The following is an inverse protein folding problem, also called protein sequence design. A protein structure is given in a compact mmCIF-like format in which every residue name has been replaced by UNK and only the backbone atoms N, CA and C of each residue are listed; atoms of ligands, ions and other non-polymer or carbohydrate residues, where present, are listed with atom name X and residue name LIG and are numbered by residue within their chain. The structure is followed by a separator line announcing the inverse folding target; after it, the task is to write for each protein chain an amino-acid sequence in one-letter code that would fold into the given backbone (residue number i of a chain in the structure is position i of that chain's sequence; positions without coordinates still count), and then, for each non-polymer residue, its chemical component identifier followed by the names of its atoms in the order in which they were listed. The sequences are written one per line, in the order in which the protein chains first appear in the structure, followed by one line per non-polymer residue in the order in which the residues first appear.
data_IF_962631814109
#
_entry.id   IF_962631814109
#
_cell.length_a   1.000
_cell.length_b   1.000
_cell.length_c   1.000
_cell.angle_alpha   90.00
_cell.angle_beta   90.00
_cell.angle_gamma   90.00
#
_symmetry.space_group_name_H-M   'P 1'
#
loop_
_entity.id
_entity.type
_entity.pdbx_description
1 polymer ?
#
# COMPACT_ATOMS: atom_id res chain seq x y z
N UNK A 1 -11.39 7.38 35.42
CA UNK A 1 -10.18 7.82 34.84
C UNK A 1 -10.11 6.71 33.59
N UNK A 2 -10.18 7.40 32.31
CA UNK A 2 -10.48 6.31 30.75
C UNK A 2 -8.76 6.25 30.53
N UNK A 3 -8.55 5.45 30.16
CA UNK A 3 -7.34 4.86 29.89
C UNK A 3 -7.40 5.15 28.21
N UNK A 4 -6.25 6.27 27.53
CA UNK A 4 -6.52 6.49 25.85
C UNK A 4 -7.01 5.07 25.54
N UNK A 5 -7.58 4.77 24.67
CA UNK A 5 -7.82 4.05 23.51
C UNK A 5 -6.52 4.21 22.92
N UNK A 6 -5.51 3.24 22.77
CA UNK A 6 -4.27 3.16 21.93
C UNK A 6 -4.51 3.47 20.59
N UNK A 7 -4.51 4.26 19.35
CA UNK A 7 -4.90 3.55 17.95
C UNK A 7 -5.00 2.20 17.86
N UNK A 8 -5.73 1.61 17.45
CA UNK A 8 -5.91 0.04 17.61
C UNK A 8 -4.48 -0.23 16.82
N UNK A 9 -3.82 -1.28 17.53
CA UNK A 9 -3.07 -1.89 17.17
C UNK A 9 -3.45 -2.89 15.49
N UNK A 10 -3.04 -1.98 14.60
CA UNK A 10 -3.37 -2.03 13.38
C UNK A 10 -2.56 -3.91 13.14
N UNK A 11 -3.56 -4.51 12.72
CA UNK A 11 -2.82 -5.95 12.59
C UNK A 11 -2.10 -5.73 11.46
N UNK A 12 -0.92 -6.32 11.49
CA UNK A 12 0.18 -6.01 10.76
C UNK A 12 -0.09 -7.00 9.51
N UNK A 13 -0.40 -6.60 8.21
CA UNK A 13 -0.45 -6.99 6.93
C UNK A 13 0.62 -6.40 6.27
N UNK A 14 1.90 -7.42 6.27
CA UNK A 14 2.65 -6.47 5.63
C UNK A 14 3.25 -7.09 4.15
N UNK A 15 3.60 -6.19 3.37
CA UNK A 15 3.63 -6.88 2.06
C UNK A 15 4.82 -6.23 1.23
N UNK A 16 5.44 -7.24 0.57
CA UNK A 16 7.12 -7.04 0.35
C UNK A 16 7.12 -7.63 -1.10
N UNK A 17 7.05 -6.71 -2.44
CA UNK A 17 7.12 -5.57 -2.58
C UNK A 17 6.26 -4.54 -1.82
N UNK A 18 5.92 -3.41 -1.74
CA UNK A 18 4.73 -2.60 -1.84
C UNK A 18 4.53 -1.95 -2.75
N UNK A 19 4.98 -2.50 -3.99
CA UNK A 19 4.03 -2.25 -5.05
C UNK A 19 4.87 -3.28 -6.53
N UNK A 20 4.00 -3.75 -7.90
CA UNK A 20 4.35 -4.71 -8.61
C UNK A 20 3.01 -4.53 -9.76
N UNK A 21 3.79 -5.28 -10.65
CA UNK A 21 2.93 -5.36 -11.64
C UNK A 21 2.01 -6.74 -11.40
N UNK A 22 0.55 -6.11 -12.28
CA UNK A 22 -0.23 -7.50 -12.71
C UNK A 22 0.27 -8.69 -13.48
N UNK A 23 0.42 -9.99 -12.29
CA UNK A 23 1.19 -11.72 -12.56
C UNK A 23 2.85 -11.27 -11.75
N UNK A 24 3.23 -10.57 -11.39
CA UNK A 24 4.54 -9.89 -9.94
C UNK A 24 3.77 -10.45 -8.95
N UNK A 25 5.20 -11.49 -8.29
CA UNK A 25 4.84 -12.12 -6.96
C UNK A 25 5.63 -10.66 -5.88
N UNK A 26 5.01 -11.29 -4.79
CA UNK A 26 4.65 -10.97 -3.60
C UNK A 26 4.95 -11.32 -2.21
N UNK A 27 5.81 -11.08 -1.42
CA UNK A 27 5.41 -12.17 0.07
C UNK A 27 4.49 -11.22 0.97
N UNK A 28 3.53 -11.50 1.59
CA UNK A 28 2.69 -11.74 2.34
C UNK A 28 2.52 -11.80 3.61
N UNK A 29 2.78 -11.05 5.02
CA UNK A 29 3.07 -11.69 6.11
C UNK A 29 2.21 -10.82 7.02
N UNK A 30 1.61 -11.80 7.42
CA UNK A 30 0.48 -12.08 8.69
C UNK A 30 0.56 -11.90 10.11
N UNK A 31 0.49 -11.10 10.93
CA UNK A 31 1.47 -11.67 12.46
C UNK A 31 -0.38 -10.90 13.56
N UNK A 32 -0.06 -11.35 14.31
CA UNK A 32 -0.68 -11.17 15.84
C UNK A 32 -2.26 -12.14 15.38
N UNK A 33 -2.16 -13.24 14.93
CA UNK A 33 -3.43 -14.10 14.31
C UNK A 33 -3.39 -15.23 15.76
N UNK A 34 -4.41 -15.75 15.94
CA UNK A 34 -4.30 -16.65 16.72
C UNK A 34 -4.12 -18.02 16.00
N UNK A 35 -3.16 -18.53 17.06
CA UNK A 35 -2.53 -20.08 16.70
C UNK A 35 -2.99 -20.92 16.24
N UNK A 36 -2.02 -21.49 15.16
CA UNK A 36 -3.06 -22.86 14.02
C UNK A 36 -4.36 -22.62 13.43
N UNK A 37 -5.20 -20.92 13.38
CA UNK A 37 -6.10 -20.48 12.35
C UNK A 37 -5.77 -20.67 10.99
N UNK A 38 -7.22 -21.13 10.19
CA UNK A 38 -6.96 -21.28 8.79
C UNK A 38 -7.56 -19.70 8.68
N UNK A 39 -6.88 -18.70 8.16
CA UNK A 39 -7.04 -17.60 7.19
C UNK A 39 -6.97 -17.51 5.61
N UNK A 40 -7.53 -16.55 5.19
CA UNK A 40 -7.81 -16.47 3.23
C UNK A 40 -7.21 -15.13 3.56
N UNK A 41 -6.15 -14.65 2.19
CA UNK A 41 -5.94 -13.20 1.84
C UNK A 41 -6.88 -12.78 0.43
N UNK A 42 -7.43 -12.09 0.79
CA UNK A 42 -8.09 -11.26 -0.67
C UNK A 42 -7.08 -9.69 -0.83
N UNK A 43 -7.36 -9.56 -1.87
CA UNK A 43 -6.40 -8.35 -2.65
C UNK A 43 -7.62 -7.35 -3.42
N UNK A 44 -7.69 -6.09 -3.35
CA UNK A 44 -8.73 -5.11 -3.88
C UNK A 44 -8.96 -3.95 -3.61
N UNK A 45 -9.76 -3.51 -4.40
CA UNK A 45 -9.94 -1.77 -4.14
C UNK A 45 -11.58 -1.85 -3.70
N UNK A 46 -11.80 -0.56 -3.12
CA UNK A 46 -13.67 -0.39 -3.18
C UNK A 46 -14.68 -1.00 -4.21
N UNK A 47 -14.11 -0.95 -5.29
CA UNK A 47 -14.83 -1.25 -6.37
C UNK A 47 -14.96 -3.17 -6.32
N UNK A 48 -14.07 -3.79 -6.57
CA UNK A 48 -13.50 -5.03 -6.81
C UNK A 48 -12.65 -5.61 -5.83
N UNK A 49 -12.87 -6.88 -5.56
CA UNK A 49 -11.78 -7.90 -4.59
C UNK A 49 -11.83 -9.01 -5.39
N UNK A 50 -11.27 -10.38 -5.05
CA UNK A 50 -10.79 -11.69 -5.17
C UNK A 50 -9.44 -12.05 -4.41
N UNK A 51 -10.46 -13.32 -3.44
CA UNK A 51 -9.63 -13.92 -2.62
C UNK A 51 -8.06 -14.62 -3.65
N UNK A 52 -6.87 -14.44 -3.08
CA UNK A 52 -5.68 -14.91 -3.83
C UNK A 52 -5.86 -15.96 -3.12
N UNK A 53 -5.57 -16.50 -1.47
CA UNK A 53 -4.82 -17.19 -1.22
C UNK A 53 -5.23 -17.91 0.45
N UNK A 54 -4.93 -19.06 0.88
CA UNK A 54 -5.36 -19.74 2.33
C UNK A 54 -4.16 -20.10 2.60
N UNK A 55 -3.95 -19.89 4.19
CA UNK A 55 -2.99 -20.32 4.81
C UNK A 55 -3.42 -20.96 6.59
N UNK A 56 -2.33 -21.68 6.98
CA UNK A 56 -2.78 -21.63 8.17
C UNK A 56 -1.76 -20.64 9.58
N UNK A 57 -2.46 -19.70 10.62
CA UNK A 57 -1.00 -19.30 11.04
C UNK A 57 -0.60 -20.67 11.48
N UNK A 58 1.02 -20.16 12.13
CA UNK A 58 2.06 -20.90 12.87
C UNK A 58 1.18 -21.02 14.65
N UNK A 59 2.69 -21.58 15.31
CA UNK A 59 2.54 -21.52 16.52
C UNK A 59 2.33 -20.27 17.56
N UNK A 60 3.22 -19.24 16.85
CA UNK A 60 3.28 -17.89 16.93
C UNK A 60 2.04 -16.74 16.73
N UNK A 61 1.18 -17.47 15.94
CA UNK A 61 0.49 -16.18 15.22
C UNK A 61 0.75 -16.00 14.09
N UNK A 62 1.99 -16.36 13.19
CA UNK A 62 2.13 -15.38 12.28
C UNK A 62 2.07 -16.34 10.86
N UNK A 63 1.49 -15.65 9.34
CA UNK A 63 1.54 -16.51 8.18
C UNK A 63 1.89 -16.04 7.77
N UNK A 64 2.35 -16.51 6.37
CA UNK A 64 3.77 -16.27 5.13
C UNK A 64 3.52 -16.60 3.83
N UNK A 65 2.55 -15.92 2.92
CA UNK A 65 2.14 -16.14 1.56
C UNK A 65 3.08 -15.92 0.67
N UNK A 66 3.57 -16.28 -0.55
CA UNK A 66 3.46 -15.58 -1.89
C UNK A 66 2.33 -15.73 -2.45
N UNK A 67 1.99 -14.74 -2.99
CA UNK A 67 1.20 -14.64 -3.98
C UNK A 67 1.31 -13.72 -5.23
N UNK A 68 0.51 -13.63 -6.12
CA UNK A 68 0.47 -13.31 -7.62
C UNK A 68 -0.51 -12.04 -7.33
N UNK A 69 -0.44 -10.95 -8.19
CA UNK A 69 -1.06 -9.73 -8.69
C UNK A 69 -2.00 -10.47 -9.78
N UNK A 70 -3.26 -10.51 -9.08
CA UNK A 70 -4.40 -10.79 -9.98
C UNK A 70 -4.56 -9.59 -11.62
N UNK A 71 -5.22 -10.04 -12.30
CA UNK A 71 -5.24 -9.66 -13.71
C UNK A 71 -6.42 -8.63 -13.53
N UNK A 72 -7.44 -8.40 -12.69
CA UNK A 72 -8.49 -7.23 -12.67
C UNK A 72 -7.51 -6.01 -12.64
N UNK A 73 -6.83 -6.58 -11.39
CA UNK A 73 -5.59 -5.23 -10.72
C UNK A 73 -5.39 -4.06 -11.81
N UNK A 74 -6.05 -3.00 -11.74
CA UNK A 74 -5.42 -1.70 -12.08
C UNK A 74 -4.20 -1.02 -12.10
N UNK A 75 -3.29 -1.03 -13.30
CA UNK A 75 -2.09 -0.32 -13.27
C UNK A 75 -2.45 0.91 -12.57
N UNK A 76 -1.22 1.71 -11.77
CA UNK A 76 -1.24 3.17 -11.12
C UNK A 76 -2.36 3.55 -10.05
N UNK A 77 -3.18 1.87 -9.53
CA UNK A 77 -4.42 2.39 -8.67
C UNK A 77 -3.56 1.72 -7.74
N UNK A 78 -3.93 2.18 -6.50
CA UNK A 78 -4.22 1.64 -5.08
C UNK A 78 -4.44 0.66 -4.71
N UNK A 79 -4.17 -0.63 -4.35
CA UNK A 79 -4.96 -1.95 -4.57
C UNK A 79 -4.80 -2.18 -2.70
N UNK A 80 -5.12 -2.86 -1.88
CA UNK A 80 -4.95 -3.05 -0.31
C UNK A 80 -5.12 -4.90 -0.35
N UNK A 81 -4.18 -5.53 0.63
CA UNK A 81 -4.61 -6.91 1.14
C UNK A 81 -5.02 -7.11 2.29
N UNK A 82 -6.03 -7.73 1.96
CA UNK A 82 -6.54 -8.23 3.35
C UNK A 82 -7.11 -9.54 3.99
N UNK A 83 -7.07 -9.69 5.28
CA UNK A 83 -7.30 -10.85 5.67
C UNK A 83 -8.66 -10.89 6.19
N UNK A 84 -8.98 -12.55 6.12
CA UNK A 84 -10.88 -13.10 6.74
C UNK A 84 -10.54 -14.41 7.59
N UNK A 85 -11.19 -14.34 8.41
CA UNK A 85 -11.15 -16.01 9.00
C UNK A 85 -12.49 -16.15 8.64
N UNK A 86 -13.02 -17.36 7.86
CA UNK A 86 -13.87 -18.24 6.67
C UNK A 86 -14.52 -16.52 6.22
N UNK A 87 -16.03 -16.69 5.91
CA UNK A 87 -17.11 -16.38 5.69
C UNK A 87 -17.09 -15.01 6.09
N UNK A 88 -16.24 -14.10 7.32
CA UNK A 88 -16.79 -13.07 8.17
C UNK A 88 -15.91 -11.77 7.80
N UNK A 89 -16.13 -10.73 7.87
CA UNK A 89 -15.71 -9.14 7.31
C UNK A 89 -14.22 -9.23 7.65
N UNK A 90 -13.33 -8.47 6.96
CA UNK A 90 -12.32 -8.75 6.67
C UNK A 90 -11.73 -7.84 8.46
N UNK A 91 -10.47 -8.70 9.03
CA UNK A 91 -9.99 -8.82 10.12
C UNK A 91 -8.64 -7.58 10.22
N UNK A 92 -7.99 -7.42 9.39
CA UNK A 92 -7.35 -6.82 8.85
C UNK A 92 -6.71 -6.09 7.07
N UNK A 93 -6.51 -4.87 7.18
CA UNK A 93 -5.92 -4.44 5.96
C UNK A 93 -4.70 -3.69 5.88
N UNK A 94 -4.07 -4.53 4.75
CA UNK A 94 -2.21 -3.62 4.84
C UNK A 94 -2.26 -1.83 4.32
N UNK A 95 -1.17 -1.44 4.63
CA UNK A 95 -1.20 -0.51 3.85
C UNK A 95 -1.59 -0.22 2.21
N UNK A 96 -1.36 0.76 1.79
CA UNK A 96 -1.94 0.82 0.29
C UNK A 96 -0.42 0.60 -0.59
N UNK A 97 -0.92 -0.61 -1.51
CA UNK A 97 -0.02 -1.16 -2.49
C UNK A 97 -0.32 -0.65 -3.77
N UNK A 98 0.84 -0.33 -4.41
CA UNK A 98 0.74 0.32 -5.74
C UNK A 98 0.79 -0.71 -6.58
N UNK A 99 -0.10 -0.65 -7.46
CA UNK A 99 0.23 -1.59 -8.63
C UNK A 99 1.04 -0.68 -9.88
N UNK A 100 1.76 -1.47 -10.02
CA UNK A 100 2.95 -0.87 -11.32
C UNK A 100 2.86 -1.10 -12.73
N UNK A 101 2.90 -0.38 -13.70
CA UNK A 101 3.25 -0.72 -14.94
C UNK A 101 4.33 -1.99 -15.13
N UNK A 102 4.35 -3.31 -16.32
CA UNK A 102 5.17 -4.04 -16.50
C UNK A 102 6.78 -3.87 -15.75
N UNK A 103 7.18 -2.78 -16.37
CA UNK A 103 8.79 -1.97 -16.25
C UNK A 103 8.79 -1.85 -14.38
N UNK A 104 7.61 -1.66 -13.71
CA UNK A 104 8.04 -1.19 -12.24
C UNK A 104 7.45 -0.09 -12.09
N UNK A 105 7.16 1.26 -12.91
CA UNK A 105 6.96 2.37 -13.08
C UNK A 105 5.39 2.75 -12.87
N UNK A 106 5.26 3.51 -11.89
CA UNK A 106 3.78 4.66 -11.78
C UNK A 106 3.62 5.63 -12.06
N UNK A 107 2.08 6.01 -12.23
CA UNK A 107 1.89 7.26 -12.75
C UNK A 107 1.05 7.75 -11.80
N UNK A 108 1.38 8.93 -10.95
CA UNK A 108 0.39 9.11 -10.12
C UNK A 108 0.36 10.64 -10.39
N UNK A 109 -0.97 11.62 -10.13
CA UNK A 109 -1.98 12.35 -10.47
C UNK A 109 -2.22 12.67 -9.26
N UNK A 110 -1.66 14.54 -8.68
CA UNK A 110 -2.30 14.28 -7.45
C UNK A 110 -1.56 16.42 -6.90
N UNK A 111 -2.00 16.57 -5.52
CA UNK A 111 -1.93 17.81 -5.21
C UNK A 111 -0.90 18.35 -4.22
N UNK A 112 0.30 18.49 -4.26
CA UNK A 112 1.96 18.49 -3.45
C UNK A 112 0.93 19.02 -2.38
N UNK A 113 1.29 18.65 -0.97
CA UNK A 113 0.75 19.40 0.42
C UNK A 113 1.54 19.61 1.81
N UNK A 114 1.08 19.93 2.37
CA UNK A 114 2.56 20.77 3.36
C UNK A 114 2.32 19.81 4.67
N UNK A 115 1.35 18.38 4.58
CA UNK A 115 2.00 17.35 5.44
C UNK A 115 3.14 16.63 5.79
N UNK A 116 4.18 16.69 4.12
CA UNK A 116 5.29 15.81 4.26
C UNK A 116 6.34 16.63 5.37
N UNK A 117 6.99 15.82 6.96
CA UNK A 117 7.51 16.38 7.57
C UNK A 117 8.99 16.24 6.88
N UNK A 118 9.66 15.29 6.51
CA UNK A 118 11.15 14.57 5.77
C UNK A 118 11.18 14.51 3.99
N UNK A 119 9.79 14.46 3.46
CA UNK A 119 9.33 14.07 2.21
C UNK A 119 8.51 14.67 2.02
N UNK A 120 8.66 15.18 0.50
CA UNK A 120 7.29 16.23 0.00
C UNK A 120 6.32 15.24 -0.41
N UNK A 121 5.19 15.45 0.48
CA UNK A 121 4.12 15.06 0.03
C UNK A 121 3.14 15.51 -0.98
N UNK A 122 2.33 14.38 -1.41
CA UNK A 122 1.23 13.96 -2.54
C UNK A 122 -0.26 14.03 -2.16
N UNK A 123 -1.22 14.56 -2.35
CA UNK A 123 -2.45 13.41 -2.54
C UNK A 123 -2.84 13.74 -3.08
N UNK A 124 -3.76 12.46 -4.04
CA UNK A 124 -4.62 12.06 -4.86
C UNK A 124 -5.88 12.70 -4.82
N UNK A 125 -6.88 13.25 -5.60
CA UNK A 125 -8.40 13.22 -5.52
C UNK A 125 -8.77 12.23 -4.65
N UNK A 126 -8.34 11.01 -4.40
CA UNK A 126 -9.13 10.10 -3.69
C UNK A 126 -8.74 9.37 -2.47
N UNK A 127 -8.07 10.65 -1.82
CA UNK A 127 -7.34 11.30 -0.55
C UNK A 127 -6.11 9.69 -0.38
N UNK A 128 -5.58 9.58 -1.64
CA UNK A 128 -4.33 8.56 -0.78
C UNK A 128 -3.03 9.47 -1.15
N UNK A 129 -2.40 9.04 0.08
CA UNK A 129 -1.03 10.06 0.52
C UNK A 129 0.03 9.17 -0.35
N UNK A 130 0.95 9.95 -0.66
CA UNK A 130 2.71 9.50 -1.39
C UNK A 130 3.79 10.26 -0.68
N UNK A 131 4.23 9.91 -0.62
CA UNK A 131 5.42 10.64 0.00
C UNK A 131 6.98 10.12 -1.34
N UNK A 132 7.39 11.69 -2.08
CA UNK A 132 8.33 11.98 -3.01
C UNK A 132 9.59 12.11 -2.75
N UNK A 133 10.41 11.01 -3.45
CA UNK A 133 11.83 11.07 -3.78
C UNK A 133 12.64 11.25 -4.66
N UNK A 134 13.36 12.91 -4.28
CA UNK A 134 13.97 13.20 -5.39
C UNK A 134 14.59 14.86 -5.07
N UNK A 135 15.28 14.99 -6.35
CA UNK A 135 15.04 16.37 -6.31
C UNK A 135 13.57 17.39 -6.33
N UNK A 136 13.12 17.67 -5.61
CA UNK A 136 11.70 18.16 -5.58
C UNK A 136 11.10 19.81 -4.97
N UNK A 137 12.69 20.42 -5.18
CA UNK A 137 12.88 21.61 -4.79
C UNK A 137 12.21 22.90 -5.81
N UNK A 138 11.71 22.90 -6.61
CA UNK A 138 10.73 23.62 -7.22
C UNK A 138 9.09 23.39 -7.18
N UNK A 139 8.61 22.46 -6.51
CA UNK A 139 7.16 22.09 -6.16
C UNK A 139 7.03 22.37 -4.95
N UNK A 140 5.87 22.82 -4.78
CA UNK A 140 5.53 23.68 -3.72
C UNK A 140 4.05 23.16 -3.26
N UNK A 141 3.91 23.44 -2.14
CA UNK A 141 2.20 22.47 -1.47
C UNK A 141 1.19 23.87 -2.22
N UNK A 142 0.21 23.49 -2.47
CA UNK A 142 -0.87 23.45 -3.42
C UNK A 142 -0.85 23.83 -4.95
N UNK A 143 0.72 22.72 -6.06
CA UNK A 143 0.47 22.73 -7.11
C UNK A 143 -0.21 21.22 -7.27
N UNK A 144 -0.59 21.29 -8.28
CA UNK A 144 -1.60 19.88 -9.05
C UNK A 144 0.15 19.54 -10.06
N UNK A 145 0.16 18.01 -9.63
CA UNK A 145 1.28 17.69 -10.68
C UNK A 145 1.45 16.28 -10.80
N UNK A 146 1.42 16.09 -11.98
CA UNK A 146 1.68 14.57 -12.50
C UNK A 146 3.44 14.02 -12.77
N UNK A 147 3.43 12.68 -11.71
CA UNK A 147 4.92 12.01 -12.10
C UNK A 147 4.68 10.80 -12.54
N UNK A 148 5.58 10.51 -12.80
CA UNK A 148 6.09 8.67 -13.43
C UNK A 148 7.58 8.74 -12.05
N UNK A 149 7.44 7.59 -11.45
CA UNK A 149 8.25 6.81 -10.57
C UNK A 149 8.04 5.36 -10.40
N UNK A 150 9.02 5.04 -9.48
CA UNK A 150 8.92 3.47 -9.20
C UNK A 150 9.04 3.54 -7.59
N UNK A 151 8.14 2.78 -7.31
CA UNK A 151 8.04 1.97 -5.55
C UNK A 151 8.88 2.04 -5.00
N UNK A 152 9.75 2.97 -3.80
CA UNK A 152 10.78 3.10 -3.32
C UNK A 152 10.50 2.00 -1.60
N UNK A 153 10.64 0.92 -1.56
CA UNK A 153 10.34 0.26 0.02
C UNK A 153 11.66 0.45 0.47
N UNK A 154 11.36 0.96 1.85
CA UNK A 154 12.71 0.89 2.75
C UNK A 154 12.70 2.75 3.20
N UNK A 155 12.27 3.40 2.03
CA UNK A 155 12.26 4.82 2.48
C UNK A 155 12.24 5.57 3.55
N UNK A 156 13.08 6.31 4.04
CA UNK A 156 13.07 6.96 5.36
C UNK A 156 11.66 8.19 5.35
N UNK A 157 10.82 7.47 4.71
CA UNK A 157 9.73 9.06 4.70
C UNK A 157 8.34 8.46 4.81
N UNK A 158 8.02 8.42 6.15
CA UNK A 158 6.92 8.41 6.59
C UNK A 158 6.12 7.03 6.97
N UNK A 159 5.32 6.33 7.26
CA UNK A 159 4.62 5.03 7.81
C UNK A 159 3.55 5.28 7.28
N UNK A 160 2.56 6.13 6.79
CA UNK A 160 1.40 5.78 6.52
C UNK A 160 0.95 6.24 4.80
N UNK A 161 2.20 6.75 4.38
CA UNK A 161 2.19 6.86 2.69
C UNK A 161 2.90 5.72 1.56
N UNK A 162 2.35 6.02 0.62
CA UNK A 162 3.42 5.33 -0.55
C UNK A 162 4.47 5.72 -1.08
N UNK A 163 5.86 5.57 -0.65
CA UNK A 163 6.98 6.14 -0.88
C UNK A 163 7.51 6.30 -2.71
N UNK A 164 7.70 7.18 -3.45
CA UNK A 164 7.94 6.85 -5.04
C UNK A 164 8.95 7.75 -5.45
N UNK A 165 9.72 7.19 -5.47
CA UNK A 165 10.75 7.60 -6.39
C UNK A 165 11.07 8.01 -7.48
N UNK A 166 10.83 9.42 -7.52
CA UNK A 166 10.18 10.40 -8.71
C UNK A 166 11.24 10.19 -9.60
N UNK A 167 10.78 9.73 -10.72
CA UNK A 167 11.72 9.92 -12.26
C UNK A 167 11.53 10.86 -13.09
N UNK A 168 10.53 11.36 -13.27
CA UNK A 168 9.46 12.83 -13.81
C UNK A 168 8.41 12.87 -13.20
N UNK A 169 8.51 14.47 -13.19
CA UNK A 169 7.17 15.63 -12.49
C UNK A 169 6.89 16.41 -13.47
N UNK A 170 5.90 17.15 -13.39
CA UNK A 170 5.40 18.08 -14.36
C UNK A 170 4.12 18.74 -13.86
N UNK A 171 3.67 20.07 -14.10
CA UNK A 171 2.53 20.83 -13.17
C UNK A 171 1.24 19.90 -14.33
N UNK A 172 0.49 19.64 -13.50
CA UNK A 172 -0.98 19.06 -14.19
C UNK A 172 -1.73 20.07 -14.76
N UNK A 173 -2.12 20.14 -15.69
CA UNK A 173 -2.96 21.16 -17.06
C UNK A 173 -4.07 21.16 -16.73
#
# INVERSE_FOLDING_TARGET
MSLPVRPQQRRRITVTPRGAPVGGEVDVKVVGLPPMIGIQIGFGNMQQHQLLGRANSDGEGEATLKLKIPEFAEPHKVHFFFVTYSDVQPRGVSDGFQVTSPDGMTRVSGEITAEGTSCTALRTAGDQLYYLIGNLSAWKAGQRVVLNGRVADGAPCGDEGIPIAVNEIRAAL
#
